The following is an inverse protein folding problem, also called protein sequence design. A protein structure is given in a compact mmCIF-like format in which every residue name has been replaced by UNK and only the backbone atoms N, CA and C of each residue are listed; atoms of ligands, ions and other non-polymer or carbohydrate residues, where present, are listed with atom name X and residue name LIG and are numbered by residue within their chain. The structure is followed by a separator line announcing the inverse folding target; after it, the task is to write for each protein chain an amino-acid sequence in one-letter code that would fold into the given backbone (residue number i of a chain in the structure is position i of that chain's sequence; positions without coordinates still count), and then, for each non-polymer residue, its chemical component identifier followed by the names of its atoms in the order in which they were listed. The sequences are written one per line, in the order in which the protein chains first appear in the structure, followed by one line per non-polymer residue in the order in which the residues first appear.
data_IF_271005964269
#
_entry.id   IF_271005964269
#
_cell.length_a   1.000
_cell.length_b   1.000
_cell.length_c   1.000
_cell.angle_alpha   90.00
_cell.angle_beta   90.00
_cell.angle_gamma   90.00
#
_symmetry.space_group_name_H-M   'P 1'
#
loop_
_entity.id
_entity.type
_entity.pdbx_description
1 polymer ?
#
# COMPACT_ATOMS: atom_id res chain seq x y z
N UNK A 1 -19.17 0.28 11.39
CA UNK A 1 -18.27 1.38 11.23
C UNK A 1 -17.68 1.52 9.37
N UNK A 2 -17.82 2.32 8.85
CA UNK A 2 -17.95 2.46 7.64
C UNK A 2 -16.85 1.55 6.80
N UNK A 3 -15.83 2.22 7.45
CA UNK A 3 -13.98 1.19 6.89
C UNK A 3 -13.94 -0.41 6.73
N UNK A 4 -14.79 -1.00 7.51
CA UNK A 4 -15.13 -2.21 7.63
C UNK A 4 -15.78 -2.67 6.54
N UNK A 5 -17.39 -2.16 6.21
CA UNK A 5 -17.76 -2.56 5.40
C UNK A 5 -17.00 -1.98 4.16
N UNK A 6 -16.57 -0.92 3.90
CA UNK A 6 -15.50 -0.63 2.53
C UNK A 6 -14.67 -1.51 2.29
N UNK A 7 -13.95 -2.59 3.35
CA UNK A 7 -13.30 -3.60 2.88
C UNK A 7 -13.57 -4.82 2.66
N UNK A 8 -15.06 -4.71 3.53
CA UNK A 8 -15.30 -6.05 2.80
C UNK A 8 -16.11 -5.98 1.35
N UNK A 9 -16.52 -5.24 0.62
CA UNK A 9 -16.67 -4.44 -0.69
C UNK A 9 -15.31 -5.00 -1.40
N UNK A 10 -14.54 -4.52 -0.88
CA UNK A 10 -13.18 -4.46 -1.76
C UNK A 10 -12.38 -5.85 -2.25
N UNK A 11 -13.11 -6.86 -1.60
CA UNK A 11 -12.78 -8.30 -1.62
C UNK A 11 -13.43 -8.74 -3.05
N UNK A 12 -14.48 -7.98 -3.10
CA UNK A 12 -15.27 -8.31 -4.79
C UNK A 12 -15.02 -7.37 -5.45
N UNK A 13 -14.94 -6.38 -5.74
CA UNK A 13 -14.76 -5.21 -6.49
C UNK A 13 -13.82 -3.99 -6.54
N UNK A 14 -13.87 -3.20 -6.98
CA UNK A 14 -13.05 -2.12 -7.28
C UNK A 14 -13.35 -0.86 -5.91
N UNK A 15 -12.16 -0.29 -5.45
CA UNK A 15 -12.87 0.65 -4.24
C UNK A 15 -12.02 2.20 -4.24
N UNK A 16 -12.58 3.24 -4.30
CA UNK A 16 -12.04 4.20 -4.05
C UNK A 16 -10.78 4.89 -3.17
N UNK A 17 -9.91 5.38 -3.24
CA UNK A 17 -8.66 5.60 -2.10
C UNK A 17 -8.39 7.23 -2.37
N UNK A 18 -8.57 8.01 -1.80
CA UNK A 18 -8.13 9.15 -1.79
C UNK A 18 -6.43 9.31 -0.88
N UNK A 19 -5.24 9.90 -1.50
CA UNK A 19 -4.04 10.15 -1.07
C UNK A 19 -4.21 11.53 -0.24
N UNK A 20 -3.58 10.82 0.80
CA UNK A 20 -3.13 12.05 1.68
C UNK A 20 -1.49 11.81 1.85
N UNK A 21 -0.77 12.88 2.53
CA UNK A 21 0.50 12.65 3.08
C UNK A 21 1.60 12.45 1.64
N UNK A 22 2.47 13.04 1.79
CA UNK A 22 3.38 12.86 0.44
C UNK A 22 4.25 11.48 0.45
N UNK A 23 3.83 10.16 0.87
CA UNK A 23 4.80 9.11 1.15
C UNK A 23 5.55 8.39 -0.03
N UNK A 24 4.65 8.90 -1.35
CA UNK A 24 4.31 8.03 -2.50
C UNK A 24 4.93 9.15 -3.17
N UNK A 25 5.08 10.56 -3.48
CA UNK A 25 5.56 11.44 -4.32
C UNK A 25 6.58 10.62 -5.11
N UNK A 26 7.10 10.75 -6.14
CA UNK A 26 5.88 11.05 -7.35
C UNK A 26 5.00 10.79 -7.77
N UNK A 27 4.86 9.23 -7.45
CA UNK A 27 3.75 8.25 -7.84
C UNK A 27 2.70 8.64 -7.97
N UNK A 28 2.32 8.86 -6.49
CA UNK A 28 0.83 9.25 -5.86
C UNK A 28 0.80 10.60 -5.36
N UNK A 29 0.25 11.60 -5.70
CA UNK A 29 0.46 12.84 -4.70
C UNK A 29 -0.79 13.44 -3.97
N UNK A 30 -0.25 14.15 -2.84
CA UNK A 30 -1.76 14.72 -1.91
C UNK A 30 -2.52 15.16 -2.84
N UNK A 31 -4.19 14.64 -2.69
CA UNK A 31 -5.49 14.96 -3.38
C UNK A 31 -5.40 14.38 -4.95
N UNK A 32 -4.70 13.10 -5.14
CA UNK A 32 -4.78 12.23 -6.19
C UNK A 32 -5.86 11.39 -5.56
N UNK A 33 -6.91 11.00 -6.69
CA UNK A 33 -8.18 10.01 -6.15
C UNK A 33 -7.53 8.84 -7.25
N UNK A 34 -7.57 7.27 -6.45
CA UNK A 34 -7.05 6.41 -7.08
C UNK A 34 -8.36 4.99 -7.60
N UNK A 35 -8.18 4.23 -7.93
CA UNK A 35 -8.86 3.14 -7.48
C UNK A 35 -8.14 1.72 -7.47
N UNK A 36 -8.62 1.11 -6.52
CA UNK A 36 -7.80 -0.39 -5.70
C UNK A 36 -8.85 -1.40 -6.06
N UNK A 37 -8.28 -2.17 -6.11
CA UNK A 37 -8.75 -3.82 -6.21
C UNK A 37 -8.25 -4.79 -5.44
N UNK A 38 -9.09 -5.85 -5.44
CA UNK A 38 -8.63 -6.96 -4.50
C UNK A 38 -7.32 -7.41 -5.29
N UNK A 39 -6.08 -7.57 -3.84
CA UNK A 39 -5.34 -7.53 -3.91
C UNK A 39 -5.30 -9.83 -3.56
N UNK A 40 -4.84 -10.41 -4.61
CA UNK A 40 -5.12 -11.51 -4.82
C UNK A 40 -3.67 -12.53 -5.21
N UNK A 41 -2.44 -12.03 -5.14
CA UNK A 41 -1.25 -12.79 -5.20
C UNK A 41 -0.33 -11.11 -5.38
N UNK A 42 -0.05 -11.28 -4.06
CA UNK A 42 1.20 -9.56 -3.64
C UNK A 42 2.96 -10.09 -4.33
N UNK A 43 2.97 -8.56 -5.23
CA UNK A 43 4.50 -8.93 -6.15
C UNK A 43 5.42 -7.35 -5.60
N UNK A 44 6.45 -7.67 -5.58
CA UNK A 44 6.99 -7.15 -5.84
C UNK A 44 7.14 -5.90 -6.41
N UNK A 45 6.84 -4.45 -5.95
CA UNK A 45 6.68 -3.34 -6.98
C UNK A 45 5.11 -2.85 -6.88
N UNK A 46 4.41 -3.92 -6.51
CA UNK A 46 2.74 -3.54 -6.44
C UNK A 46 2.57 -2.46 -5.09
N UNK A 47 1.77 -1.12 -6.02
CA UNK A 47 1.12 -0.16 -4.95
C UNK A 47 0.23 -0.69 -3.80
N UNK A 48 0.05 -0.27 -2.84
CA UNK A 48 -0.95 -1.35 -1.95
C UNK A 48 -1.33 -0.54 -1.22
N UNK A 49 -2.76 -0.69 -0.22
CA UNK A 49 -3.26 -0.15 0.60
C UNK A 49 -2.62 -1.05 2.00
N UNK A 50 -2.11 -0.79 2.98
CA UNK A 50 -1.78 -1.67 4.10
C UNK A 50 -1.84 -0.81 5.22
N UNK A 51 -2.34 -1.48 6.34
CA UNK A 51 -2.90 -1.62 7.71
C UNK A 51 -1.23 -1.29 8.62
N UNK A 52 -1.27 -0.51 9.29
CA UNK A 52 0.00 -0.09 9.68
C UNK A 52 -0.26 -1.73 11.23
N UNK A 53 1.02 -1.67 11.25
CA UNK A 53 0.98 -3.15 12.51
C UNK A 53 0.93 -2.94 13.38
N UNK A 54 1.27 -1.45 13.97
CA UNK A 54 1.56 -1.51 15.38
C UNK A 54 -0.35 -0.59 15.37
N UNK A 55 -0.89 -0.11 14.70
CA UNK A 55 -2.39 1.01 14.71
C UNK A 55 -3.19 0.62 14.05
N UNK A 56 -3.85 -0.70 14.57
CA UNK A 56 -5.19 -1.08 14.03
C UNK A 56 -5.86 0.19 13.40
N UNK A 57 -6.73 -0.56 12.51
CA UNK A 57 -7.14 0.01 11.07
C UNK A 57 -6.95 1.50 10.55
N UNK A 58 -5.83 1.64 11.12
CA UNK A 58 -4.81 2.91 10.40
C UNK A 58 -3.97 2.17 9.25
N UNK A 59 -4.61 3.12 8.08
CA UNK A 59 -4.10 2.25 6.42
C UNK A 59 -3.58 3.13 6.04
N UNK A 60 -2.28 2.97 5.10
CA UNK A 60 -1.33 3.34 4.65
C UNK A 60 -1.40 3.34 2.96
N UNK A 61 -0.79 4.08 2.47
CA UNK A 61 -0.43 3.12 0.69
C UNK A 61 1.18 3.13 0.55
N UNK A 62 1.49 2.06 0.25
CA UNK A 62 2.65 2.05 -0.13
C UNK A 62 3.30 0.84 -1.09
N UNK A 63 4.56 1.04 -1.64
CA UNK A 63 4.82 -0.24 -2.56
C UNK A 63 5.40 -0.93 -1.97
N UNK A 64 5.27 -2.55 -2.37
CA UNK A 64 5.94 -3.53 -1.52
C UNK A 64 7.64 -3.74 -2.55
N UNK A 65 8.21 -3.66 -1.90
CA UNK A 65 9.75 -3.67 -1.99
C UNK A 65 10.16 -5.05 -1.78
N UNK A 66 10.06 -6.01 -1.19
CA UNK A 66 10.72 -7.13 -0.72
C UNK A 66 8.88 -8.13 -0.69
N UNK A 67 9.84 -9.51 -0.90
CA UNK A 67 8.81 -10.45 -0.93
C UNK A 67 9.32 -11.91 0.50
N UNK A 68 8.49 -12.23 0.91
CA UNK A 68 9.04 -13.85 1.82
C UNK A 68 10.00 -14.05 1.17
N UNK A 69 11.33 -14.61 1.83
CA UNK A 69 12.07 -15.18 1.50
C UNK A 69 13.55 -13.96 1.20
N UNK A 70 13.41 -12.58 0.54
CA UNK A 70 14.45 -12.20 -0.12
C UNK A 70 14.78 -11.20 1.61
N UNK A 71 16.06 -10.58 0.82
CA UNK A 71 17.13 -9.97 1.84
C UNK A 71 16.31 -8.55 1.89
N UNK A 72 16.84 -7.73 2.83
CA UNK A 72 16.57 -6.55 3.32
C UNK A 72 17.73 -6.67 4.00
N UNK A 73 18.48 -5.55 3.71
CA UNK A 73 19.68 -5.55 4.59
C UNK A 73 20.57 -6.60 4.99
N UNK A 74 20.74 -6.78 6.18
CA UNK A 74 21.22 -8.36 6.79
C UNK A 74 20.43 -9.18 6.60
N UNK A 75 18.87 -9.11 6.85
CA UNK A 75 17.79 -9.89 7.27
C UNK A 75 17.32 -10.26 5.67
N UNK A 76 16.82 -11.67 5.86
CA UNK A 76 15.84 -12.46 5.22
C UNK A 76 14.61 -12.70 5.68
N UNK A 77 13.58 -12.36 5.02
CA UNK A 77 12.19 -12.22 5.65
C UNK A 77 11.92 -13.54 5.49
N UNK A 78 11.13 -13.94 6.84
CA UNK A 78 10.44 -15.17 6.85
C UNK A 78 9.29 -15.40 5.84
N UNK A 79 8.52 -16.62 6.17
CA UNK A 79 7.68 -16.74 5.19
C UNK A 79 6.35 -15.76 4.98
N UNK A 80 5.92 -15.11 6.11
CA UNK A 80 4.91 -14.17 6.10
C UNK A 80 5.03 -13.15 6.08
N UNK A 81 6.45 -12.21 5.69
CA UNK A 81 7.49 -11.11 6.10
C UNK A 81 7.21 -10.15 4.77
N UNK A 82 6.32 -9.30 4.57
CA UNK A 82 6.60 -8.60 3.41
C UNK A 82 6.88 -6.97 3.85
N UNK A 83 7.98 -6.39 3.03
CA UNK A 83 8.08 -5.10 3.50
C UNK A 83 8.14 -4.14 2.49
N UNK A 84 6.97 -3.33 3.00
CA UNK A 84 7.00 -1.87 1.69
C UNK A 84 7.18 -0.57 2.57
N UNK A 85 7.50 0.07 1.45
CA UNK A 85 8.23 1.39 2.04
C UNK A 85 7.60 2.91 0.82
N UNK A 86 7.59 3.74 1.32
CA UNK A 86 7.02 4.81 0.19
C UNK A 86 7.60 4.99 -0.63
N UNK A 87 7.63 5.73 -1.80
CA UNK A 87 8.63 6.19 -2.96
C UNK A 87 9.23 7.62 -2.62
N UNK A 88 8.68 8.13 -1.61
CA UNK A 88 9.20 9.59 -1.17
C UNK A 88 9.96 8.94 0.51
N UNK A 89 10.93 8.47 0.67
CA UNK A 89 11.71 8.43 1.94
C UNK A 89 11.54 9.46 3.11
N UNK A 90 11.65 10.66 2.52
CA UNK A 90 11.81 11.81 3.65
C UNK A 90 10.88 12.17 4.20
N UNK A 91 9.34 11.05 3.23
CA UNK A 91 8.27 11.38 4.62
C UNK A 91 7.46 10.66 3.99
N UNK A 92 7.89 9.37 4.62
CA UNK A 92 7.83 7.94 4.53
C UNK A 92 8.03 7.12 6.05
N UNK A 93 6.62 6.80 6.65
CA UNK A 93 6.44 6.00 7.78
C UNK A 93 6.43 4.62 7.49
N UNK A 94 7.39 3.36 7.46
CA UNK A 94 6.85 2.82 6.66
C UNK A 94 7.48 1.13 7.48
N UNK A 95 8.17 0.21 6.67
CA UNK A 95 8.76 -0.93 6.94
C UNK A 95 10.25 -0.32 7.39
N UNK A 96 10.63 0.70 6.95
CA UNK A 96 12.26 0.91 7.56
C UNK A 96 11.90 1.64 9.41
N UNK A 97 10.86 1.87 9.48
CA UNK A 97 10.35 2.14 10.97
C UNK A 97 10.12 1.11 11.69
N UNK A 98 8.77 0.39 10.93
CA UNK A 98 8.23 -0.72 11.98
C UNK A 98 8.31 -2.18 11.45
N UNK A 99 9.32 -2.19 10.63
CA UNK A 99 9.68 -3.15 10.22
C UNK A 99 8.53 -3.69 9.18
N UNK A 100 8.77 -5.50 9.35
CA UNK A 100 7.91 -6.46 7.80
C UNK A 100 6.23 -6.64 8.21
N UNK A 101 5.31 -6.44 7.34
CA UNK A 101 4.36 -6.86 7.66
C UNK A 101 3.77 -7.99 7.28
N UNK A 102 2.59 -8.72 7.75
CA UNK A 102 2.04 -9.78 7.49
C UNK A 102 1.23 -9.71 6.02
N UNK A 103 0.99 -10.64 5.31
CA UNK A 103 0.00 -10.83 3.79
C UNK A 103 -1.27 -10.05 4.48
N UNK A 104 -2.03 -10.27 5.80
CA UNK A 104 -3.27 -10.39 6.00
C UNK A 104 -3.06 -8.52 6.19
N UNK A 105 -2.11 -7.85 6.27
CA UNK A 105 -2.09 -6.07 6.74
C UNK A 105 -1.73 -5.79 4.68
N UNK A 106 -1.82 -6.07 4.17
CA UNK A 106 -2.07 -5.85 2.50
C UNK A 106 -3.37 -5.94 2.37
N UNK A 107 -3.86 -5.07 1.71
CA UNK A 107 -5.14 -5.22 1.87
C UNK A 107 -5.50 -4.79 0.37
N UNK A 108 -5.24 -3.96 -0.59
CA UNK A 108 -5.58 -3.88 -1.51
C UNK A 108 -4.47 -3.36 -2.66
N UNK A 109 -4.66 -3.50 -3.91
CA UNK A 109 -3.51 -3.08 -5.16
C UNK A 109 -4.53 -1.64 -5.34
N UNK A 110 -3.57 -0.45 -5.18
CA UNK A 110 -3.47 0.78 -6.18
C UNK A 110 -3.32 0.38 -7.51
N UNK A 111 -4.24 0.65 -8.59
CA UNK A 111 -4.04 0.59 -9.95
C UNK A 111 -3.99 1.42 -10.76
N UNK A 112 -4.55 2.66 -10.77
CA UNK A 112 -4.63 3.62 -11.70
C UNK A 112 -5.09 4.96 -10.68
N UNK A 113 -4.83 6.35 -11.07
CA UNK A 113 -5.17 7.49 -10.28
C UNK A 113 -6.44 7.89 -11.75
N UNK A 114 -7.25 8.63 -10.51
CA UNK A 114 -8.45 8.70 -11.81
C UNK A 114 -9.05 10.29 -11.70
N UNK A 115 -8.37 10.86 -11.12
CA UNK A 115 -8.27 12.27 -10.17
C UNK A 115 -7.60 12.90 -9.63
N UNK A 116 -7.09 14.31 -9.91
CA UNK A 116 -7.17 15.26 -10.70
C UNK A 116 -7.28 14.12 -12.53
N UNK A 117 -7.96 15.06 -13.15
CA UNK A 117 -7.66 14.81 -14.65
C UNK A 117 -6.26 14.35 -15.64
N UNK A 118 -5.40 15.81 -14.84
CA UNK A 118 -4.35 16.07 -15.72
C UNK A 118 -3.15 15.19 -14.93
N UNK A 119 -3.53 14.57 -14.05
CA UNK A 119 -2.76 13.33 -13.48
C UNK A 119 -2.89 11.58 -13.65
N UNK A 120 -4.37 11.19 -14.30
CA UNK A 120 -5.13 10.16 -14.92
C UNK A 120 -4.10 9.44 -15.46
N UNK A 121 -3.75 7.82 -14.91
CA UNK A 121 -2.68 7.03 -15.14
C UNK A 121 -2.74 5.84 -14.53
N UNK A 122 -2.08 4.90 -15.26
CA UNK A 122 -2.33 3.76 -14.87
C UNK A 122 -1.02 3.42 -13.55
N UNK A 123 -1.14 2.55 -12.44
CA UNK A 123 0.17 2.30 -12.19
C UNK A 123 1.33 1.36 -12.43
#
# INVERSE_FOLDING_TARGET
MVLGVVWACIRWRPSRVAIEGGSMVPTLAPGDFAIAIPLRHPEVGDVVVVEHPDRPAYEMVKRITAAPGQRVGDRTLEPDEWWVEGDYPGASTDSRTFGPVGRDALRAKVVLIYWPRDRRRRL
#
